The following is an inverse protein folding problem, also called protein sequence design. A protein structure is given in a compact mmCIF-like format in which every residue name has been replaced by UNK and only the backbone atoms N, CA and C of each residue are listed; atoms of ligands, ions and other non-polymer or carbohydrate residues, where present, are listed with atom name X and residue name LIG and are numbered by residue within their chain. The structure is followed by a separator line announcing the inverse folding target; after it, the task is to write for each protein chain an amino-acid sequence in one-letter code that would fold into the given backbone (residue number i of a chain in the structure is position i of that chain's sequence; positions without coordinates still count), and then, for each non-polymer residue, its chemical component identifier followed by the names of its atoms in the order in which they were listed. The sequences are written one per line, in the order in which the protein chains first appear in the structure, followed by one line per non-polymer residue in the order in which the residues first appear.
data_IF_617838329073
#
_entry.id   IF_617838329073
#
_cell.length_a   1.000
_cell.length_b   1.000
_cell.length_c   1.000
_cell.angle_alpha   90.00
_cell.angle_beta   90.00
_cell.angle_gamma   90.00
#
_symmetry.space_group_name_H-M   'P 1'
#
loop_
_entity.id
_entity.type
_entity.pdbx_description
1 polymer ?
#
# COMPACT_ATOMS: atom_id res chain seq x y z
N UNK A 1 22.80 5.16 -3.66
CA UNK A 1 22.74 4.30 -2.69
C UNK A 1 22.01 4.86 -1.99
N UNK A 2 20.36 4.25 -1.20
CA UNK A 2 19.96 5.00 -0.28
C UNK A 2 21.20 4.98 0.68
N UNK A 3 21.70 5.60 1.83
CA UNK A 3 22.39 5.09 3.22
C UNK A 3 21.38 4.83 3.95
N UNK A 4 20.28 4.07 4.00
CA UNK A 4 19.45 2.88 4.97
C UNK A 4 19.96 2.11 5.34
N UNK A 5 21.12 1.91 6.72
CA UNK A 5 21.67 1.40 7.52
C UNK A 5 20.89 0.73 8.38
N UNK A 6 19.76 0.59 7.87
CA UNK A 6 18.74 -0.22 9.10
C UNK A 6 18.56 -1.57 8.17
N UNK A 7 17.69 -2.79 9.15
CA UNK A 7 16.85 -3.56 8.80
C UNK A 7 15.45 -2.81 8.10
N UNK A 8 15.23 -3.68 6.20
CA UNK A 8 14.81 -3.17 5.77
C UNK A 8 12.97 -4.04 6.57
N UNK A 9 11.76 -3.63 6.32
CA UNK A 9 10.61 -4.07 6.60
C UNK A 9 9.75 -4.60 6.09
N UNK A 10 10.31 -4.65 4.80
CA UNK A 10 10.14 -6.16 3.73
C UNK A 10 10.93 -6.17 3.08
N UNK A 11 11.47 -7.51 2.79
CA UNK A 11 12.15 -7.39 1.37
C UNK A 11 11.60 -8.61 0.57
N UNK A 12 11.61 -8.27 -0.43
CA UNK A 12 11.22 -9.49 -1.52
C UNK A 12 12.27 -9.99 -2.61
N UNK A 13 12.63 -11.07 -2.67
CA UNK A 13 14.47 -11.34 -3.31
C UNK A 13 13.51 -12.61 -4.19
N UNK A 14 14.18 -12.41 -5.34
CA UNK A 14 14.18 -12.64 -6.50
C UNK A 14 12.32 -13.64 -6.84
N UNK A 15 11.26 -12.35 -6.52
CA UNK A 15 10.16 -12.97 -7.11
C UNK A 15 9.60 -13.85 -8.51
N UNK A 16 9.33 -14.64 -8.69
CA UNK A 16 8.62 -15.06 -9.82
C UNK A 16 7.59 -16.01 -10.00
N UNK A 17 6.53 -15.47 -10.65
CA UNK A 17 5.52 -16.14 -10.28
C UNK A 17 4.58 -16.12 -11.94
N UNK A 18 3.96 -17.42 -12.35
CA UNK A 18 3.30 -17.89 -13.76
C UNK A 18 2.15 -17.86 -13.76
N UNK A 19 1.67 -17.52 -14.93
CA UNK A 19 0.18 -17.84 -15.27
C UNK A 19 0.27 -18.80 -16.32
N UNK A 20 -0.36 -19.97 -16.36
CA UNK A 20 -0.65 -20.31 -18.07
C UNK A 20 0.62 -20.46 -18.90
N UNK A 21 1.97 -20.48 -18.49
CA UNK A 21 3.21 -20.13 -19.14
C UNK A 21 3.19 -18.69 -19.39
N UNK A 22 2.63 -17.52 -19.11
CA UNK A 22 2.95 -16.29 -18.79
C UNK A 22 3.89 -15.88 -17.53
N UNK A 23 4.95 -15.60 -17.67
CA UNK A 23 6.15 -14.64 -16.47
C UNK A 23 5.44 -13.36 -16.05
N UNK A 24 4.41 -13.70 -15.11
CA UNK A 24 4.11 -12.09 -15.05
C UNK A 24 4.96 -11.26 -13.99
N UNK A 25 5.31 -12.28 -13.29
CA UNK A 25 6.61 -11.50 -12.51
C UNK A 25 7.91 -12.15 -12.68
N UNK A 26 9.01 -11.89 -12.59
CA UNK A 26 10.37 -12.13 -12.96
C UNK A 26 11.33 -12.09 -12.11
N UNK A 27 11.68 -12.86 -11.64
CA UNK A 27 13.22 -12.41 -11.05
C UNK A 27 13.30 -11.30 -9.77
N UNK A 28 12.01 -10.75 -9.64
CA UNK A 28 11.82 -8.90 -9.26
C UNK A 28 12.38 -9.11 -7.64
N UNK A 29 12.93 -8.29 -7.50
CA UNK A 29 13.98 -7.52 -6.09
C UNK A 29 13.56 -6.34 -5.79
N UNK A 30 12.68 -6.35 -4.54
CA UNK A 30 12.57 -4.88 -3.93
C UNK A 30 12.16 -4.92 -2.74
N UNK A 31 12.18 -4.16 -1.86
CA UNK A 31 12.47 -3.66 -0.48
C UNK A 31 11.80 -2.16 0.18
N UNK A 32 11.49 -2.41 1.07
CA UNK A 32 10.77 -0.95 1.91
C UNK A 32 11.31 -1.40 3.39
N UNK A 33 11.72 0.77 3.69
CA UNK A 33 12.48 0.56 5.20
C UNK A 33 11.25 1.15 5.62
N UNK A 34 11.56 1.34 6.77
CA UNK A 34 10.64 2.21 8.01
C UNK A 34 10.38 3.85 7.91
N UNK A 35 9.64 4.15 7.61
CA UNK A 35 9.42 5.48 7.37
C UNK A 35 9.36 5.65 5.55
N UNK A 36 9.09 5.02 4.79
CA UNK A 36 9.21 5.09 3.48
C UNK A 36 8.06 4.79 2.74
N UNK A 37 8.52 5.85 1.25
CA UNK A 37 7.13 5.34 0.70
C UNK A 37 7.65 4.93 -1.03
N UNK A 38 7.58 3.83 -0.97
CA UNK A 38 8.26 3.43 -2.09
C UNK A 38 7.15 3.10 -3.29
N UNK A 39 6.94 3.95 -4.54
CA UNK A 39 6.57 3.99 -5.99
C UNK A 39 6.42 2.80 -6.64
N UNK A 40 5.84 1.71 -6.76
CA UNK A 40 5.79 0.59 -8.07
C UNK A 40 5.25 1.52 -9.52
N UNK A 41 6.03 1.73 -10.49
CA UNK A 41 5.42 2.07 -11.48
C UNK A 41 5.69 1.16 -12.88
N UNK A 42 5.05 1.55 -13.42
CA UNK A 42 4.89 0.69 -15.19
C UNK A 42 3.50 0.30 -16.08
N UNK A 43 3.79 0.26 -16.88
CA UNK A 43 2.36 0.07 -17.69
C UNK A 43 1.47 -1.12 -17.01
N UNK A 44 0.43 -0.55 -17.30
CA UNK A 44 -0.76 -2.30 -16.93
C UNK A 44 -0.24 -3.21 -17.21
N UNK A 45 -0.30 -4.16 -16.62
CA UNK A 45 0.29 -6.04 -16.98
C UNK A 45 1.57 -5.84 -16.90
N UNK A 46 2.32 -4.81 -16.46
CA UNK A 46 3.76 -4.89 -16.12
C UNK A 46 4.55 -5.51 -14.93
N UNK A 47 3.26 -6.49 -14.32
CA UNK A 47 3.69 -7.35 -12.94
C UNK A 47 3.12 -6.46 -11.97
N UNK A 48 2.83 -5.23 -11.80
CA UNK A 48 3.18 -4.49 -10.36
C UNK A 48 2.22 -5.26 -9.22
N UNK A 49 0.78 -5.00 -9.60
CA UNK A 49 0.00 -5.62 -8.73
C UNK A 49 -0.33 -7.04 -8.29
N UNK A 50 0.33 -7.88 -9.37
CA UNK A 50 1.44 -9.82 -9.13
C UNK A 50 1.80 -9.81 -7.91
N UNK A 51 3.31 -9.01 -8.08
CA UNK A 51 4.07 -8.74 -7.08
C UNK A 51 3.34 -8.60 -5.98
N UNK A 52 2.77 -7.52 -5.48
CA UNK A 52 2.03 -6.73 -4.40
C UNK A 52 1.11 -7.89 -3.76
N UNK A 53 0.15 -8.24 -5.03
CA UNK A 53 -0.18 -9.91 -4.26
C UNK A 53 0.04 -11.05 -4.06
N UNK A 54 1.62 -11.49 -3.90
CA UNK A 54 2.29 -11.92 -3.22
C UNK A 54 2.61 -11.56 -2.13
N UNK A 55 3.16 -10.62 -1.42
CA UNK A 55 3.41 -9.91 -0.53
C UNK A 55 2.35 -10.32 0.09
N UNK A 56 0.96 -9.41 -0.18
CA UNK A 56 -0.46 -9.58 0.64
C UNK A 56 -1.01 -10.88 1.13
N UNK A 57 -0.29 -12.11 0.56
CA UNK A 57 -0.57 -13.54 0.57
C UNK A 57 -2.08 -13.62 -0.67
N UNK A 58 -2.07 -12.90 -1.36
CA UNK A 58 -3.57 -13.34 -2.45
C UNK A 58 -3.00 -14.41 -3.55
N UNK A 59 -1.89 -14.04 -3.25
CA UNK A 59 -0.73 -15.17 -4.80
C UNK A 59 0.08 -15.51 -4.17
N UNK A 60 0.80 -17.44 -4.13
CA UNK A 60 1.75 -17.52 -3.63
C UNK A 60 2.74 -17.55 -5.12
N UNK A 61 4.43 -17.16 -4.49
CA UNK A 61 5.03 -16.52 -5.59
C UNK A 61 5.28 -18.52 -5.62
N UNK A 62 5.53 -18.47 -7.36
CA UNK A 62 6.79 -19.95 -7.69
C UNK A 62 7.91 -20.05 -7.07
N UNK A 63 9.08 -18.80 -7.08
CA UNK A 63 10.20 -18.93 -6.53
C UNK A 63 10.31 -17.60 -5.63
N UNK A 64 11.48 -17.53 -5.67
CA UNK A 64 11.50 -16.26 -3.99
C UNK A 64 11.53 -16.47 -2.80
N UNK A 65 11.96 -15.67 -1.83
CA UNK A 65 11.84 -15.16 -0.88
C UNK A 65 11.00 -13.96 0.05
N UNK A 66 10.20 -14.00 0.89
CA UNK A 66 9.88 -12.77 1.20
C UNK A 66 10.36 -12.58 2.93
N UNK A 67 10.94 -11.54 3.14
CA UNK A 67 11.37 -11.14 4.64
C UNK A 67 10.86 -10.19 5.39
N UNK A 68 10.54 -10.30 6.60
CA UNK A 68 9.95 -8.94 7.03
C UNK A 68 10.81 -8.92 8.32
N UNK A 69 11.41 -7.41 8.69
CA UNK A 69 11.88 -7.29 9.84
C UNK A 69 13.30 -8.31 9.97
N UNK A 70 13.93 -8.69 8.13
CA UNK A 70 15.13 -9.64 8.38
C UNK A 70 14.66 -10.85 8.57
N UNK A 71 13.58 -11.47 8.95
CA UNK A 71 13.63 -12.77 9.04
C UNK A 71 12.81 -13.46 8.00
N UNK A 72 13.03 -14.85 7.50
CA UNK A 72 12.24 -15.04 6.63
C UNK A 72 10.91 -15.45 6.96
N UNK A 73 9.65 -14.49 6.37
CA UNK A 73 8.22 -14.85 6.40
C UNK A 73 7.82 -15.70 5.51
N UNK A 74 6.52 -16.86 6.19
CA UNK A 74 5.45 -18.00 5.29
C UNK A 74 4.58 -17.18 5.53
N UNK A 75 4.28 -16.63 3.93
CA UNK A 75 3.28 -16.03 3.69
C UNK A 75 1.83 -16.62 2.51
N UNK A 76 0.86 -17.09 3.20
CA UNK A 76 0.50 -18.53 1.93
C UNK A 76 -0.61 -17.83 1.84
N UNK A 77 -1.84 -17.11 2.75
CA UNK A 77 -2.67 -16.26 2.56
C UNK A 77 -2.56 -14.56 2.79
N UNK A 78 -3.51 -13.98 2.85
CA UNK A 78 -4.09 -12.36 3.23
C UNK A 78 -4.58 -12.77 5.13
N UNK A 79 -4.29 -13.58 6.01
CA UNK A 79 -4.21 -13.77 7.32
C UNK A 79 -2.54 -13.56 7.80
N UNK A 80 -2.23 -14.34 7.32
CA UNK A 80 -0.37 -14.73 7.52
C UNK A 80 0.09 -13.09 6.64
N UNK A 81 -0.11 -12.78 6.11
CA UNK A 81 0.03 -11.57 5.53
C UNK A 81 -0.14 -10.04 6.89
N UNK A 82 -1.52 -10.38 7.16
CA UNK A 82 -1.75 -9.74 8.41
C UNK A 82 -0.62 -9.77 9.97
N UNK A 83 -0.76 -10.74 10.07
CA UNK A 83 0.14 -11.79 11.27
C UNK A 83 1.79 -10.79 11.69
N UNK A 84 1.91 -10.35 9.64
CA UNK A 84 3.18 -9.79 10.05
C UNK A 84 3.02 -8.26 9.61
N UNK A 85 2.02 -7.71 10.06
CA UNK A 85 1.31 -6.42 9.97
C UNK A 85 1.77 -5.93 8.97
N UNK A 86 1.21 -6.36 7.65
CA UNK A 86 1.19 -5.94 6.57
C UNK A 86 -0.08 -5.81 6.26
N UNK A 87 -1.20 -4.57 5.63
CA UNK A 87 -2.43 -4.19 5.44
C UNK A 87 -2.39 -3.54 4.10
N UNK A 88 -3.92 -4.22 3.30
CA UNK A 88 -3.78 -3.84 1.61
C UNK A 88 -5.04 -2.94 1.76
N UNK A 89 -4.60 -1.86 1.02
CA UNK A 89 -5.69 -0.91 0.17
C UNK A 89 -6.07 -0.89 -0.98
N UNK A 90 -6.92 -2.16 -1.11
CA UNK A 90 -7.22 -2.32 -2.89
C UNK A 90 -8.02 -1.08 -3.58
N UNK A 91 -7.49 -0.69 -4.90
CA UNK A 91 -8.23 0.30 -5.41
C UNK A 91 -10.13 0.51 -5.04
N UNK A 92 -10.42 -0.71 -4.88
CA UNK A 92 -12.12 -0.78 -4.75
C UNK A 92 -12.30 -0.77 -3.18
N UNK A 93 -11.11 -0.19 -2.36
CA UNK A 93 -11.06 -0.03 -0.70
C UNK A 93 -11.89 -1.29 0.10
N UNK A 94 -12.61 -2.08 -0.54
CA UNK A 94 -13.17 -3.19 0.05
C UNK A 94 -13.89 -3.09 1.57
N UNK A 95 -14.66 -1.76 1.25
CA UNK A 95 -15.73 -1.25 2.25
C UNK A 95 -17.33 -1.96 1.77
N UNK A 96 -18.24 -2.25 3.35
CA UNK A 96 -19.37 -2.56 2.98
C UNK A 96 -20.70 -1.29 2.43
N UNK A 97 -20.91 -1.25 1.39
CA UNK A 97 -21.83 0.38 1.13
C UNK A 97 -22.65 0.42 2.08
N UNK A 98 -23.19 -0.27 2.71
CA UNK A 98 -24.50 0.07 3.69
C UNK A 98 -24.18 0.04 5.40
N UNK A 99 -22.88 -0.23 5.76
CA UNK A 99 -22.75 -0.04 6.39
C UNK A 99 -21.60 1.27 7.21
N UNK A 100 -22.07 1.48 8.03
CA UNK A 100 -21.34 2.94 8.78
C UNK A 100 -19.70 2.67 8.92
N UNK A 101 -19.09 4.03 9.03
CA UNK A 101 -17.48 3.94 9.34
C UNK A 101 -16.86 3.11 10.30
N UNK A 102 -17.64 2.60 11.56
CA UNK A 102 -17.28 2.01 12.53
C UNK A 102 -17.43 0.91 12.35
N UNK A 103 -18.32 0.28 11.49
CA UNK A 103 -18.78 -1.11 11.57
C UNK A 103 -17.80 -1.46 10.11
N UNK A 104 -17.60 -0.58 9.34
CA UNK A 104 -16.63 -1.10 8.37
C UNK A 104 -14.95 -1.48 8.73
N UNK A 105 -14.75 -0.67 9.81
CA UNK A 105 -13.47 -0.70 10.00
C UNK A 105 -13.03 -1.81 10.99
N UNK A 106 -14.26 -2.41 11.52
CA UNK A 106 -14.12 -3.42 12.77
C UNK A 106 -14.44 -4.55 11.83
N UNK A 107 -15.06 -4.65 10.75
CA UNK A 107 -15.07 -5.59 9.86
C UNK A 107 -14.94 -7.07 10.40
N UNK A 108 -15.63 -8.13 10.77
CA UNK A 108 -14.80 -9.55 10.83
C UNK A 108 -13.95 -9.24 12.07
N UNK A 109 -13.50 -8.61 12.68
CA UNK A 109 -12.54 -8.00 13.81
C UNK A 109 -13.48 -7.32 15.10
N UNK A 110 -14.95 -7.70 15.11
CA UNK A 110 -15.80 -6.55 16.22
C UNK A 110 -14.90 -6.85 17.58
N UNK A 111 -15.39 -5.48 18.02
CA UNK A 111 -14.97 -5.43 19.83
C UNK A 111 -16.44 -6.30 20.28
N UNK A 112 -16.09 -7.00 21.30
CA UNK A 112 -17.12 -7.77 21.44
C UNK A 112 -17.52 -7.39 23.29
N UNK A 113 -18.25 -7.47 23.82
CA UNK A 113 -18.44 -7.11 25.47
C UNK A 113 -18.40 -8.57 25.93
N UNK A 114 -18.28 -7.97 27.48
CA UNK A 114 -17.99 -9.34 28.16
C UNK A 114 -18.90 -10.61 28.46
N UNK A 115 -19.97 -10.23 28.07
CA UNK A 115 -21.00 -11.60 27.41
C UNK A 115 -21.19 -11.85 26.23
N UNK A 116 -19.94 -11.55 25.11
CA UNK A 116 -19.83 -11.79 24.05
C UNK A 116 -20.69 -11.20 22.43
N UNK A 117 -21.09 -10.05 22.82
CA UNK A 117 -22.56 -9.61 21.84
C UNK A 117 -21.74 -8.22 21.51
N UNK A 118 -21.73 -7.89 20.19
CA UNK A 118 -21.09 -6.51 19.41
C UNK A 118 -20.91 -5.44 20.36
N UNK A 119 -19.61 -4.80 20.53
CA UNK A 119 -19.76 -3.86 21.42
C UNK A 119 -19.62 -2.43 20.40
N UNK A 120 -20.76 -2.20 19.83
CA UNK A 120 -21.29 -1.13 19.07
C UNK A 120 -20.24 0.58 19.18
N UNK A 121 -21.05 0.86 21.00
CA UNK A 121 -20.83 1.89 21.37
C UNK A 121 -19.33 2.06 21.29
N UNK A 122 -18.38 1.04 22.19
CA UNK A 122 -16.67 0.79 22.16
C UNK A 122 -16.29 0.95 20.67
N UNK A 123 -16.72 0.40 19.88
CA UNK A 123 -16.14 0.53 18.19
C UNK A 123 -16.41 1.58 17.49
N UNK A 124 -18.04 2.25 18.17
CA UNK A 124 -17.67 3.79 17.71
C UNK A 124 -16.45 4.87 18.10
N UNK A 125 -16.89 4.91 19.23
CA UNK A 125 -15.49 5.55 20.40
C UNK A 125 -14.35 5.45 19.46
N UNK A 126 -14.03 4.65 19.59
CA UNK A 126 -12.18 4.06 19.26
C UNK A 126 -12.08 4.47 17.37
N UNK A 127 -12.90 4.31 16.90
CA UNK A 127 -13.27 4.80 15.21
C UNK A 127 -13.18 6.26 15.33
N UNK A 128 -13.94 7.19 16.46
CA UNK A 128 -13.92 8.64 16.51
C UNK A 128 -12.07 9.22 16.78
N UNK A 129 -11.69 8.27 17.69
CA UNK A 129 -10.06 8.27 17.78
C UNK A 129 -9.15 8.26 16.96
N UNK A 130 -9.62 7.12 16.20
CA UNK A 130 -8.61 7.23 15.07
C UNK A 130 -8.89 7.92 14.06
N UNK A 131 -10.04 8.01 13.46
CA UNK A 131 -10.34 9.38 12.64
C UNK A 131 -10.19 10.83 13.07
N UNK A 132 -10.05 11.11 14.21
CA UNK A 132 -9.77 12.57 15.31
C UNK A 132 -8.18 12.79 14.18
N UNK A 133 -7.42 11.71 14.55
CA UNK A 133 -5.47 11.80 14.06
C UNK A 133 -5.40 11.87 12.30
N UNK A 134 -6.40 10.91 11.38
CA UNK A 134 -6.29 10.44 10.41
C UNK A 134 -7.21 11.60 9.62
N UNK A 135 -7.95 12.16 9.81
CA UNK A 135 -9.19 12.79 9.59
C UNK A 135 -9.75 13.91 10.19
N UNK A 136 -8.95 14.95 10.66
CA UNK A 136 -9.88 15.68 12.17
C UNK A 136 -10.91 16.37 11.40
N UNK A 137 -11.51 16.72 10.25
CA UNK A 137 -12.90 17.11 9.90
C UNK A 137 -13.87 15.96 9.13
N UNK A 138 -13.23 14.76 9.81
CA UNK A 138 -14.65 13.96 9.66
C UNK A 138 -15.32 13.58 10.62
N UNK A 139 -17.03 14.08 9.60
CA UNK A 139 -18.73 14.32 10.89
C UNK A 139 -19.72 12.64 10.58
N UNK A 140 -19.14 12.38 9.51
CA UNK A 140 -20.33 11.19 8.93
C UNK A 140 -19.96 9.79 9.60
N UNK A 141 -20.54 9.79 10.63
CA UNK A 141 -19.96 8.71 11.54
C UNK A 141 -20.80 7.40 11.22
N UNK A 142 -22.37 7.91 11.49
CA UNK A 142 -23.42 7.20 11.31
C UNK A 142 -24.21 6.83 10.17
N UNK A 143 -23.90 7.96 8.86
CA UNK A 143 -23.37 7.20 7.45
C UNK A 143 -23.10 6.24 6.85
N UNK A 144 -24.14 5.76 6.10
CA UNK A 144 -23.17 4.57 5.45
C UNK A 144 -22.38 4.81 4.79
N UNK A 145 -21.17 3.98 4.12
CA UNK A 145 -20.07 4.23 3.86
C UNK A 145 -20.20 4.73 2.18
N UNK A 146 -21.55 4.32 1.74
CA UNK A 146 -22.17 5.10 0.34
C UNK A 146 -22.91 6.23 0.45
N UNK A 147 -23.07 7.07 0.93
CA UNK A 147 -22.61 8.42 1.78
C UNK A 147 -22.08 9.29 1.61
N UNK A 148 -20.41 8.81 1.55
CA UNK A 148 -19.08 9.38 1.99
C UNK A 148 -18.76 9.56 0.87
N UNK A 149 -17.79 10.98 0.89
CA UNK A 149 -17.08 11.05 -0.58
C UNK A 149 -15.76 10.33 -0.91
N UNK A 150 -15.35 9.99 -1.66
CA UNK A 150 -14.42 9.30 -2.40
C UNK A 150 -13.21 9.54 -1.25
N UNK A 151 -12.48 10.26 -0.80
CA UNK A 151 -11.52 10.91 0.16
C UNK A 151 -12.19 10.60 1.79
N UNK A 152 -12.93 10.30 1.69
CA UNK A 152 -13.85 9.89 3.13
C UNK A 152 -13.53 8.52 3.35
N UNK A 153 -14.15 7.53 2.37
CA UNK A 153 -14.19 6.20 2.02
C UNK A 153 -12.55 6.30 2.19
N UNK A 154 -11.54 6.60 1.41
CA UNK A 154 -10.38 6.59 1.39
C UNK A 154 -9.78 6.25 3.16
N UNK A 155 -9.91 7.70 3.72
CA UNK A 155 -9.61 7.49 4.98
C UNK A 155 -10.06 6.38 6.23
N UNK A 156 -11.69 5.84 6.07
CA UNK A 156 -12.26 4.82 6.68
C UNK A 156 -11.09 3.67 6.22
N UNK A 157 -10.86 2.84 4.85
CA UNK A 157 -10.33 2.34 5.03
C UNK A 157 -8.87 2.65 5.59
N UNK A 158 -8.10 3.50 5.17
CA UNK A 158 -6.77 3.50 5.93
C UNK A 158 -6.45 3.75 7.47
N UNK A 159 -7.92 4.42 7.97
CA UNK A 159 -8.33 4.08 9.52
C UNK A 159 -8.59 2.74 9.59
N UNK A 160 -8.53 1.41 9.11
CA UNK A 160 -8.72 -0.20 9.41
C UNK A 160 -7.97 -0.45 9.42
N UNK A 161 -6.46 -0.04 8.12
CA UNK A 161 -5.55 -0.51 8.62
C UNK A 161 -4.83 -0.35 9.53
N UNK A 162 -4.65 1.30 9.92
CA UNK A 162 -3.70 2.18 10.83
C UNK A 162 -4.41 1.27 12.22
N UNK A 163 -5.78 1.09 12.84
CA UNK A 163 -6.33 0.83 13.96
C UNK A 163 -5.72 -0.59 14.27
N UNK A 164 -5.52 -1.66 13.16
CA UNK A 164 -5.17 -2.87 13.35
C UNK A 164 -3.44 -3.07 13.00
N UNK A 165 -2.78 -1.93 14.10
CA UNK A 165 -1.27 -2.21 14.08
C UNK A 165 -0.59 -2.62 12.62
N UNK A 166 -0.61 -1.23 11.42
CA UNK A 166 -0.02 -2.02 9.95
C UNK A 166 1.22 -1.15 10.63
N UNK A 167 2.11 -1.78 10.02
CA UNK A 167 3.72 -1.30 9.75
C UNK A 167 4.05 -1.29 8.20
N UNK A 168 3.31 -1.77 7.40
CA UNK A 168 3.47 -2.14 6.44
C UNK A 168 1.81 -2.05 5.40
N UNK A 169 1.76 -0.77 4.76
CA UNK A 169 0.96 -0.29 3.77
C UNK A 169 1.36 -0.78 2.41
N UNK A 170 0.13 -1.62 1.95
CA UNK A 170 0.13 -1.34 0.36
C UNK A 170 -1.05 -0.43 0.00
N UNK A 171 -0.84 0.26 -0.78
CA UNK A 171 -1.79 0.99 -1.61
C UNK A 171 -2.11 1.02 -3.09
N UNK A 172 -3.20 0.80 -3.36
CA UNK A 172 -3.29 -0.02 -5.26
C UNK A 172 -4.32 1.47 -5.69
N UNK A 173 -3.34 2.07 -6.40
CA UNK A 173 -4.23 4.06 -7.04
C UNK A 173 -4.89 4.31 -5.93
N UNK A 174 -4.18 4.50 -4.76
CA UNK A 174 -5.41 5.01 -3.76
C UNK A 174 -5.83 6.77 -4.15
N UNK A 175 -5.67 7.17 -5.31
CA UNK A 175 -5.87 8.78 -5.65
C UNK A 175 -6.41 8.34 -6.90
N UNK A 176 -6.86 7.37 -7.64
CA UNK A 176 -7.47 6.97 -8.73
C UNK A 176 -9.08 7.96 -8.58
N UNK A 177 -9.95 7.92 -9.35
CA UNK A 177 -10.86 8.74 -9.36
C UNK A 177 -11.45 9.33 -8.59
N UNK A 178 -10.53 10.44 -7.63
CA UNK A 178 -10.68 11.48 -6.77
C UNK A 178 -10.62 12.75 -7.16
N UNK A 179 -11.35 13.79 -6.73
CA UNK A 179 -11.33 15.31 -7.39
C UNK A 179 -9.92 15.77 -6.46
N UNK A 180 -9.13 16.92 -6.81
CA UNK A 180 -8.23 17.32 -6.37
C UNK A 180 -7.94 17.67 -4.80
N UNK A 181 -9.30 18.36 -4.39
CA UNK A 181 -9.05 18.37 -2.63
C UNK A 181 -9.11 17.05 -2.24
N UNK A 182 -9.40 16.09 -2.35
CA UNK A 182 -9.56 14.76 -1.93
C UNK A 182 -8.31 14.14 -2.24
N UNK A 183 -7.84 13.89 -3.39
CA UNK A 183 -5.96 13.62 -3.97
C UNK A 183 -4.78 14.34 -2.76
N UNK A 184 -5.70 15.85 -2.54
CA UNK A 184 -4.24 16.44 -1.51
C UNK A 184 -4.58 15.67 -0.42
N UNK A 185 -6.01 15.56 0.24
CA UNK A 185 -5.82 15.02 1.34
C UNK A 185 -5.62 14.10 2.11
N UNK A 186 -5.77 12.75 0.83
CA UNK A 186 -4.84 11.70 1.21
C UNK A 186 -3.34 11.43 1.04
N UNK A 187 -3.10 12.56 -0.11
CA UNK A 187 -1.38 12.90 -0.01
C UNK A 187 -1.04 13.21 1.14
N UNK A 188 -1.57 13.93 1.58
CA UNK A 188 -1.22 14.42 3.25
C UNK A 188 -1.76 13.70 4.25
N UNK A 189 -2.35 12.40 4.26
CA UNK A 189 -2.21 11.32 4.98
C UNK A 189 -1.30 10.22 4.83
N UNK A 190 -0.99 9.87 3.59
CA UNK A 190 0.31 9.03 3.46
C UNK A 190 1.55 9.80 3.82
N UNK A 191 1.47 11.03 3.80
CA UNK A 191 2.83 11.40 4.64
C UNK A 191 3.04 11.52 6.04
N UNK A 192 1.45 11.74 6.44
CA UNK A 192 1.33 11.46 8.01
C UNK A 192 1.77 10.56 8.41
N UNK A 193 1.40 9.30 7.92
CA UNK A 193 1.87 7.92 8.08
C UNK A 193 3.16 7.36 8.12
N UNK A 194 4.07 8.00 6.84
CA UNK A 194 5.35 7.60 6.85
C UNK A 194 5.62 8.16 7.86
N UNK A 195 5.63 9.76 8.08
CA UNK A 195 6.32 10.26 9.77
C UNK A 195 5.94 9.28 10.95
N UNK A 196 5.10 8.71 10.83
CA UNK A 196 4.37 7.97 12.17
C UNK A 196 5.56 6.41 11.98
N UNK A 197 6.29 6.11 10.87
CA UNK A 197 7.45 5.38 10.40
C UNK A 197 6.59 3.78 9.78
N UNK A 198 5.43 4.37 9.53
CA UNK A 198 5.24 3.11 8.45
C UNK A 198 5.78 3.10 7.18
N UNK A 199 6.31 1.50 6.22
CA UNK A 199 6.61 2.12 5.23
C UNK A 199 5.24 1.56 4.36
N UNK A 200 5.43 2.07 3.00
CA UNK A 200 4.33 1.99 2.25
C UNK A 200 5.03 1.71 0.86
N UNK A 201 3.84 0.59 0.15
CA UNK A 201 4.00 0.55 -1.23
C UNK A 201 3.20 0.91 -1.95
N UNK A 202 3.46 1.98 -2.78
CA UNK A 202 2.02 3.04 -3.31
C UNK A 202 2.54 2.27 -4.81
N UNK A 203 1.49 2.20 -5.94
CA UNK A 203 1.67 1.35 -7.09
C UNK A 203 0.28 2.66 -7.31
N UNK A 204 1.04 2.99 -8.45
CA UNK A 204 0.30 4.14 -9.36
C UNK A 204 1.02 3.96 -10.50
N UNK A 205 0.23 4.62 -11.86
CA UNK A 205 0.40 4.82 -13.15
C UNK A 205 0.95 6.26 -13.65
N UNK A 206 0.60 7.14 -12.33
CA UNK A 206 0.99 8.14 -12.54
C UNK A 206 1.96 8.49 -12.00
N UNK A 207 2.91 8.81 -12.82
CA UNK A 207 4.33 9.18 -12.52
C UNK A 207 3.97 10.73 -11.82
N UNK A 208 3.54 11.60 -12.03
CA UNK A 208 3.52 12.89 -11.13
C UNK A 208 3.17 12.38 -9.66
N UNK A 209 2.24 11.83 -9.52
CA UNK A 209 1.45 11.42 -7.84
C UNK A 209 2.97 10.47 -7.09
N UNK A 210 3.72 9.81 -8.01
CA UNK A 210 4.92 9.35 -7.40
C UNK A 210 6.06 10.12 -7.47
N UNK A 211 6.40 11.19 -7.97
CA UNK A 211 7.14 12.12 -7.57
C UNK A 211 7.14 13.07 -6.26
N UNK A 212 5.55 13.03 -6.17
CA UNK A 212 5.19 13.91 -5.39
C UNK A 212 5.12 13.23 -3.86
N UNK A 213 4.86 12.20 -3.84
CA UNK A 213 4.70 10.98 -2.67
C UNK A 213 5.97 10.24 -2.17
N UNK A 214 6.44 9.39 -3.12
CA UNK A 214 7.43 8.42 -2.64
C UNK A 214 8.98 8.69 -3.01
N UNK A 215 9.53 8.67 -2.09
CA UNK A 215 10.99 8.52 -1.61
C UNK A 215 11.75 7.74 -3.35
N UNK A 216 11.56 6.52 -3.09
CA UNK A 216 12.08 5.66 -4.11
C UNK A 216 10.58 5.08 -5.40
N UNK A 217 11.50 5.16 -6.37
CA UNK A 217 10.43 4.39 -7.55
C UNK A 217 11.49 3.46 -7.89
N UNK A 218 10.34 2.08 -7.92
CA UNK A 218 10.96 1.14 -8.74
C UNK A 218 9.87 0.19 -9.87
N UNK A 219 10.74 0.61 -11.23
CA UNK A 219 9.96 0.27 -12.40
C UNK A 219 9.86 -1.15 -12.74
N UNK A 220 8.96 -1.29 -13.19
CA UNK A 220 8.46 -3.13 -13.56
C UNK A 220 8.26 -2.74 -15.15
N UNK A 221 8.36 -3.45 -15.99
CA UNK A 221 8.08 -3.86 -17.40
C UNK A 221 8.34 -5.13 -17.83
N UNK A 222 6.87 -5.77 -18.69
CA UNK A 222 7.05 -7.20 -19.26
C UNK A 222 7.43 -8.20 -17.79
N UNK A 223 7.07 -7.99 -15.87
CA UNK A 223 7.11 -8.69 -15.24
C UNK A 223 8.37 -8.87 -14.56
N UNK A 224 9.61 -7.38 -15.37
CA UNK A 224 10.80 -7.47 -14.84
C UNK A 224 10.70 -6.12 -13.93
N UNK A 225 12.10 -6.08 -12.95
CA UNK A 225 12.22 -4.68 -12.26
C UNK A 225 13.35 -4.25 -13.64
N UNK A 226 12.89 -3.15 -13.79
CA UNK A 226 14.02 -2.05 -14.74
C UNK A 226 14.32 -1.72 -13.83
N UNK A 227 14.40 -1.08 -12.45
CA UNK A 227 15.30 -0.53 -11.77
C UNK A 227 14.39 0.16 -10.63
N UNK A 228 15.33 0.83 -9.57
CA UNK A 228 15.21 1.11 -8.19
C UNK A 228 15.67 2.61 -7.97
N UNK A 229 15.11 3.66 -7.92
CA UNK A 229 15.96 4.77 -8.36
C UNK A 229 15.34 5.92 -6.96
N UNK A 230 15.83 6.79 -6.67
CA UNK A 230 15.51 8.13 -5.98
C UNK A 230 14.91 8.76 -6.81
N UNK A 231 13.43 8.90 -6.10
CA UNK A 231 12.58 9.93 -6.57
C UNK A 231 13.23 11.82 -6.74
N UNK A 232 14.26 11.69 -5.82
CA UNK A 232 14.55 13.14 -6.09
C UNK A 232 16.00 13.56 -6.70
N UNK A 233 16.21 12.21 -7.22
CA UNK A 233 17.63 12.41 -8.29
C UNK A 233 16.98 12.28 -9.79
N UNK A 234 15.48 11.82 -9.77
CA UNK A 234 15.22 11.29 -11.48
C UNK A 234 14.25 12.35 -11.84
N UNK A 235 14.35 13.19 -13.12
CA UNK A 235 12.77 13.54 -13.71
C UNK A 235 11.95 13.08 -13.70
N UNK A 236 10.90 13.26 -14.30
CA UNK A 236 9.74 12.70 -15.00
C UNK A 236 10.24 12.05 -16.29
N UNK A 237 11.08 12.85 -16.61
CA UNK A 237 11.10 12.04 -18.52
C UNK A 237 11.95 10.82 -17.90
N UNK A 238 12.68 10.87 -17.22
CA UNK A 238 13.91 9.77 -16.46
C UNK A 238 12.47 8.51 -16.10
N UNK A 239 11.89 9.15 -15.25
CA UNK A 239 10.98 7.81 -14.89
C UNK A 239 9.97 7.39 -16.20
N UNK A 240 9.41 8.16 -16.76
CA UNK A 240 8.50 7.92 -18.12
C UNK A 240 9.67 6.89 -18.84
N UNK A 241 11.07 7.44 -19.70
CA UNK A 241 11.61 6.61 -20.38
C UNK A 241 12.23 5.27 -19.44
N UNK A 242 12.17 5.34 -18.33
CA UNK A 242 12.33 3.60 -17.41
C UNK A 242 11.02 2.88 -17.99
N UNK A 243 9.99 3.41 -18.00
CA UNK A 243 8.70 2.80 -18.13
C UNK A 243 8.61 2.21 -19.55
N UNK A 244 8.80 3.32 -20.29
CA UNK A 244 8.61 3.22 -21.92
C UNK A 244 10.36 2.52 -22.84
N UNK A 245 11.01 2.81 -22.24
CA UNK A 245 12.58 1.94 -22.79
C UNK A 245 13.16 0.70 -22.23
N UNK A 246 12.47 0.51 -20.53
CA UNK A 246 12.90 -0.33 -19.85
C UNK A 246 14.08 -0.65 -19.60
N UNK A 247 14.98 0.81 -19.21
CA UNK A 247 16.11 1.18 -19.56
C UNK A 247 16.64 1.94 -17.87
N UNK A 248 17.02 2.04 -16.77
CA UNK A 248 17.37 3.07 -16.41
C UNK A 248 18.44 4.15 -17.03
N UNK A 249 18.49 5.43 -17.14
CA UNK A 249 19.03 6.39 -17.15
C UNK A 249 20.29 6.24 -16.83
N UNK A 250 21.54 6.20 -17.64
CA UNK A 250 22.59 5.81 -17.23
C UNK A 250 22.97 6.93 -16.23
N UNK A 251 22.73 8.38 -15.78
CA UNK A 251 22.63 8.65 -14.29
C UNK A 251 22.34 8.90 -13.39
N UNK A 252 21.46 7.42 -13.66
CA UNK A 252 20.83 7.31 -12.28
C UNK A 252 21.18 5.62 -12.11
N UNK A 253 21.64 5.43 -13.06
CA UNK A 253 22.25 3.87 -12.85
C UNK A 253 23.64 3.89 -12.28
N UNK A 254 23.35 3.46 -10.17
CA UNK A 254 25.13 3.84 -9.91
C UNK A 254 24.83 2.23 -9.01
#
# INVERSE_FOLDING_TARGET
MTDNTGTPLVEMRNISISFGGIHAVDDVTVDLYPGEVVGLLGHNGAGKSTLIKCLSGAYQADSGDIYVNGEKAAINNPRDARSYNIETIYQTLALADNLDAASNLFLGRELLTAAGFVDQARMEAETRKIMARLNPNFRKFQAPVSALSGGQRQSVAIARAVYFNARILIMDEPTAALGPQETQMVAELIQELKRQGLGIFLIDHDVHQVKRLCDRASVMKNGELVGTVKVADASEDDLLAMIILGKTPAHLAA
#
